data_IF_986908551944
#
_entry.id   IF_986908551944
#
_cell.length_a   1.000
_cell.length_b   1.000
_cell.length_c   1.000
_cell.angle_alpha   90.00
_cell.angle_beta   90.00
_cell.angle_gamma   90.00
#
_symmetry.space_group_name_H-M   'P 1'
#
loop_
_entity.id
_entity.type
_entity.pdbx_description
1 polymer ?
#
# COMPACT_ATOMS: atom_id res chain seq x y z
N UNK A 1 11.25 -7.15 -15.24
CA UNK A 1 9.95 -6.28 -16.44
C UNK A 1 9.15 -6.64 -16.74
N UNK A 2 8.56 -7.57 -16.99
CA UNK A 2 7.27 -8.08 -17.31
C UNK A 2 5.86 -7.68 -16.06
N UNK A 3 6.90 -8.77 -14.91
CA UNK A 3 6.03 -8.10 -13.63
C UNK A 3 5.78 -7.04 -13.13
N UNK A 4 6.51 -6.20 -12.80
CA UNK A 4 6.84 -4.48 -12.83
C UNK A 4 5.79 -3.84 -13.59
N UNK A 5 5.55 -4.28 -14.64
CA UNK A 5 4.84 -3.17 -16.36
C UNK A 5 3.60 -3.73 -15.48
N UNK A 6 3.21 -5.12 -15.37
CA UNK A 6 1.83 -5.71 -15.14
C UNK A 6 1.49 -5.18 -13.93
N UNK A 7 1.99 -5.07 -12.78
CA UNK A 7 1.78 -4.10 -11.50
C UNK A 7 1.28 -2.80 -11.49
N UNK A 8 2.25 -2.07 -12.11
CA UNK A 8 2.23 -0.47 -12.55
C UNK A 8 0.97 -0.12 -13.61
N UNK A 9 0.64 -1.07 -14.35
CA UNK A 9 -0.24 -0.74 -15.15
C UNK A 9 -1.64 -1.10 -14.36
N UNK A 10 -1.68 -2.28 -13.58
CA UNK A 10 -2.86 -2.40 -12.60
C UNK A 10 -2.84 -1.56 -11.72
N UNK A 11 -2.00 -0.88 -11.05
CA UNK A 11 -2.11 0.12 -10.03
C UNK A 11 -2.90 1.13 -11.00
N UNK A 12 -2.32 1.69 -11.99
CA UNK A 12 -2.74 3.37 -12.52
C UNK A 12 -4.17 2.69 -12.93
N UNK A 13 -4.49 1.63 -13.41
CA UNK A 13 -5.81 1.68 -13.33
C UNK A 13 -6.97 1.71 -12.03
N UNK A 14 -6.19 1.21 -11.02
CA UNK A 14 -7.15 1.10 -9.72
C UNK A 14 -7.20 2.77 -9.24
N UNK A 15 -6.37 3.07 -9.23
CA UNK A 15 -6.00 4.98 -9.19
C UNK A 15 -7.24 5.71 -10.18
N UNK A 16 -7.24 5.09 -11.34
CA UNK A 16 -8.47 6.28 -12.01
C UNK A 16 -9.56 5.72 -11.73
N UNK A 17 -9.89 4.42 -11.51
CA UNK A 17 -11.07 3.36 -10.66
C UNK A 17 -11.65 4.68 -9.25
N UNK A 18 -10.74 4.75 -8.51
CA UNK A 18 -10.84 5.14 -7.44
C UNK A 18 -11.17 6.62 -7.38
N UNK A 19 -10.44 7.30 -8.39
CA UNK A 19 -10.62 8.84 -8.30
C UNK A 19 -12.54 9.47 -8.28
N UNK A 20 -13.08 8.73 -8.76
CA UNK A 20 -14.60 8.90 -8.61
C UNK A 20 -15.78 8.36 -7.57
N UNK A 21 -14.81 7.44 -6.97
CA UNK A 21 -15.85 5.59 -6.12
C UNK A 21 -14.82 5.75 -4.63
N UNK A 22 -15.34 5.80 -3.75
CA UNK A 22 -14.86 5.63 -2.11
C UNK A 22 -14.53 3.95 -2.02
N UNK A 23 -14.67 2.94 -2.61
CA UNK A 23 -14.37 1.70 -2.55
C UNK A 23 -14.28 0.83 -4.13
N UNK A 24 -13.45 -0.06 -4.21
CA UNK A 24 -13.08 -0.82 -5.20
C UNK A 24 -14.46 -1.26 -6.23
N UNK A 25 -15.24 -1.51 -5.04
CA UNK A 25 -16.82 -2.21 -5.41
C UNK A 25 -18.29 -1.31 -4.89
N UNK A 26 -19.03 -1.01 -5.37
CA UNK A 26 -20.11 -0.08 -5.15
C UNK A 26 -19.63 0.89 -4.34
N UNK A 27 -20.62 1.41 -3.32
CA UNK A 27 -20.33 2.84 -1.93
C UNK A 27 -20.14 2.11 -1.08
N UNK A 28 -20.00 0.82 -0.89
CA UNK A 28 -19.80 0.09 0.42
C UNK A 28 -18.40 -0.80 0.39
N UNK A 29 -17.67 -0.76 1.59
CA UNK A 29 -16.46 -1.89 1.66
C UNK A 29 -16.73 -3.20 1.64
N UNK A 30 -15.84 -3.81 0.76
CA UNK A 30 -15.90 -5.21 0.54
C UNK A 30 -14.56 -6.04 0.53
N UNK A 31 -14.87 -7.47 1.00
CA UNK A 31 -13.58 -7.96 0.82
C UNK A 31 -12.56 -7.81 -0.74
N UNK A 32 -13.11 -7.59 -1.30
CA UNK A 32 -12.09 -6.65 -2.43
C UNK A 32 -11.11 -5.63 -2.16
N UNK A 33 -11.57 -4.94 -1.24
CA UNK A 33 -10.61 -3.55 -0.19
C UNK A 33 -9.98 -4.00 0.58
N UNK A 34 -10.28 -5.15 1.53
CA UNK A 34 -9.75 -5.68 2.86
C UNK A 34 -7.99 -6.72 1.85
N UNK A 35 -8.58 -7.42 0.38
CA UNK A 35 -7.42 -7.55 0.21
C UNK A 35 -6.37 -6.85 -0.63
N UNK A 36 -7.14 -5.85 -1.19
CA UNK A 36 -6.05 -4.69 -1.56
C UNK A 36 -4.96 -3.82 -0.46
N UNK A 37 -5.75 -3.63 0.33
CA UNK A 37 -5.58 -3.11 1.62
C UNK A 37 -3.79 -3.62 2.04
N UNK A 38 -3.86 -4.90 2.32
CA UNK A 38 -3.15 -5.77 2.94
C UNK A 38 -1.39 -5.38 1.80
N UNK A 39 -1.82 -5.41 0.28
CA UNK A 39 -0.92 -4.92 -0.19
C UNK A 39 -0.22 -3.45 0.03
N UNK A 40 -1.48 -2.84 -0.19
CA UNK A 40 -1.02 -1.49 -0.03
C UNK A 40 -0.26 -1.12 1.45
N UNK A 41 -0.71 -1.60 2.27
CA UNK A 41 -0.23 -1.52 3.13
C UNK A 41 1.41 -1.58 3.75
N UNK A 42 2.05 -2.70 2.57
CA UNK A 42 3.74 -2.63 2.61
C UNK A 42 3.89 -2.71 1.48
N UNK A 43 4.03 -1.63 0.55
CA UNK A 43 3.87 -1.53 -0.92
C UNK A 43 5.47 -0.19 -0.97
N UNK A 44 4.97 0.60 -0.04
CA UNK A 44 6.85 1.75 0.37
C UNK A 44 7.43 1.25 1.52
N UNK A 45 6.75 0.41 2.18
CA UNK A 45 7.81 0.16 3.37
C UNK A 45 8.94 -1.28 2.87
N UNK A 46 8.37 -1.99 2.09
CA UNK A 46 9.04 -3.04 1.95
C UNK A 46 9.23 -3.44 -0.14
N UNK A 47 7.81 -3.27 -0.63
CA UNK A 47 8.06 -3.60 -2.09
C UNK A 47 8.78 -3.20 -3.12
N UNK A 48 8.83 -2.01 -2.59
CA UNK A 48 9.16 -0.65 -3.49
C UNK A 48 10.75 -0.62 -3.32
N UNK A 49 11.14 -1.01 -2.15
CA UNK A 49 12.57 -1.58 -1.91
C UNK A 49 13.20 -2.98 -2.45
N UNK A 50 12.47 -3.67 -1.64
CA UNK A 50 13.14 -4.93 -1.47
C UNK A 50 12.95 -6.11 -2.44
N UNK A 51 11.62 -5.77 -2.92
CA UNK A 51 10.46 -6.19 -4.28
C UNK A 51 11.17 -5.85 -6.01
N UNK A 52 11.82 -4.37 -5.63
CA UNK A 52 12.07 -3.36 -6.61
C UNK A 52 10.88 -3.24 -7.40
N UNK A 53 9.71 -2.74 -6.65
CA UNK A 53 8.60 -2.03 -7.60
C UNK A 53 8.78 -0.74 -6.86
N UNK A 54 9.95 -0.27 -8.18
CA UNK A 54 10.11 1.27 -7.48
C UNK A 54 9.65 2.21 -8.85
N UNK A 55 8.84 2.32 -9.55
CA UNK A 55 8.34 3.34 -10.57
C UNK A 55 8.17 4.15 -9.66
N UNK A 56 6.74 3.86 -9.05
CA UNK A 56 6.09 5.19 -8.16
C UNK A 56 6.23 4.66 -6.90
N UNK A 57 6.12 5.54 -6.01
CA UNK A 57 5.42 4.70 -4.22
C UNK A 57 3.76 4.55 -4.20
N UNK A 58 3.45 4.73 -3.33
CA UNK A 58 1.76 4.03 -3.08
C UNK A 58 1.79 5.52 -2.41
N UNK A 59 2.60 6.66 -1.89
CA UNK A 59 2.33 8.02 -1.80
C UNK A 59 2.11 9.05 -2.85
N UNK A 60 2.60 8.78 -3.88
CA UNK A 60 2.70 9.61 -5.36
C UNK A 60 1.70 8.99 -6.00
N UNK A 61 0.47 8.37 -5.49
CA UNK A 61 -0.80 7.99 -6.01
C UNK A 61 -1.78 8.73 -5.12
N UNK A 62 -2.60 9.52 -5.75
CA UNK A 62 -3.28 10.67 -4.61
C UNK A 62 -4.62 9.76 -4.15
N UNK A 63 -5.07 9.16 -5.14
CA UNK A 63 -6.83 8.50 -4.75
C UNK A 63 -5.94 7.02 -4.39
N UNK A 64 -5.05 6.27 -4.67
CA UNK A 64 -4.30 5.10 -4.31
C UNK A 64 -4.24 5.67 -2.63
N UNK A 65 -3.34 6.27 -2.40
CA UNK A 65 -2.86 6.76 -1.07
C UNK A 65 -4.08 7.21 -0.21
N UNK A 66 -4.85 8.20 -0.58
CA UNK A 66 -6.16 8.73 -0.21
C UNK A 66 -7.10 7.25 0.62
N UNK A 67 -7.63 6.23 -0.81
CA UNK A 67 -7.89 5.15 0.07
C UNK A 67 -7.36 4.62 1.18
N UNK A 68 -5.79 3.98 0.78
CA UNK A 68 -5.05 3.11 1.47
C UNK A 68 -5.56 4.19 3.15
N UNK A 69 -5.13 5.04 3.13
CA UNK A 69 -5.00 6.30 4.28
C UNK A 69 -6.63 5.83 5.23
N UNK A 70 -7.74 6.12 4.49
CA UNK A 70 -8.91 5.86 4.75
C UNK A 70 -9.58 4.32 5.06
N UNK A 71 -8.90 3.77 4.92
CA UNK A 71 -8.98 2.43 5.17
C UNK A 71 -8.18 2.15 6.51
N UNK A 72 -6.68 2.49 6.30
CA UNK A 72 -6.01 2.40 7.71
C UNK A 72 -6.46 3.28 8.89
N UNK A 73 -7.27 4.13 8.91
CA UNK A 73 -7.40 4.98 9.99
C UNK A 73 -9.18 4.71 10.52
N UNK A 74 -9.15 3.38 10.17
CA UNK A 74 -10.43 2.78 10.70
C UNK A 74 -9.64 1.45 11.74
N UNK A 75 -10.33 1.55 12.95
CA UNK A 75 -9.58 0.81 14.34
C UNK A 75 -9.21 -1.00 13.74
N UNK A 76 -10.25 -1.67 13.00
CA UNK A 76 -10.05 -2.68 12.33
C UNK A 76 -9.03 -2.98 11.49
N UNK A 77 -8.26 -2.04 10.62
CA UNK A 77 -7.63 -1.81 9.30
C UNK A 77 -6.04 -1.60 10.37
N UNK A 78 -5.88 -0.61 10.93
CA UNK A 78 -5.00 0.58 11.23
C UNK A 78 -3.90 -0.44 12.58
N UNK A 79 -4.88 -1.37 13.32
CA UNK A 79 -5.03 -1.31 14.86
C UNK A 79 -3.88 -2.76 14.26
N UNK A 80 -4.04 -3.47 13.11
CA UNK A 80 -3.71 -4.69 12.88
C UNK A 80 -2.21 -4.45 11.73
N UNK A 81 -1.72 -3.43 11.90
CA UNK A 81 -0.53 -3.00 10.82
C UNK A 81 0.55 -3.00 11.78
N UNK A 82 1.58 -3.40 11.94
CA UNK A 82 2.97 -3.44 12.40
C UNK A 82 3.82 -3.63 11.33
N UNK A 83 4.35 -2.53 11.04
CA UNK A 83 5.21 -2.19 10.41
C UNK A 83 6.65 -2.72 10.40
N UNK A 84 6.65 -2.72 11.74
CA UNK A 84 8.39 -3.23 12.07
C UNK A 84 8.31 -4.37 11.96
N UNK A 85 7.34 -5.25 12.42
CA UNK A 85 7.52 -6.70 12.25
C UNK A 85 7.15 -6.95 11.05
N UNK A 86 6.72 -6.36 9.92
CA UNK A 86 6.61 -6.38 8.61
C UNK A 86 7.87 -6.21 8.03
N UNK A 87 8.55 -5.11 8.24
CA UNK A 87 10.20 -4.90 7.66
C UNK A 87 10.99 -6.01 7.79
N UNK A 88 10.61 -6.50 9.15
CA UNK A 88 12.02 -7.21 9.73
C UNK A 88 11.86 -8.69 9.12
N UNK A 89 10.18 -9.15 8.81
CA UNK A 89 10.28 -10.34 8.06
C UNK A 89 10.80 -10.31 6.65
N UNK A 90 10.36 -9.15 6.11
CA UNK A 90 10.84 -9.34 4.79
C UNK A 90 12.43 -9.11 4.68
N UNK A 91 13.11 -8.36 5.33
CA UNK A 91 14.51 -7.73 5.21
C UNK A 91 15.72 -9.27 5.76
N UNK A 92 15.02 -9.68 6.70
CA UNK A 92 15.74 -10.37 7.13
C UNK A 92 15.53 -12.05 6.92
N UNK A 93 14.22 -12.75 6.43
CA UNK A 93 14.21 -14.29 6.33
C UNK A 93 14.41 -14.28 4.48
N UNK A 94 14.35 -12.96 3.65
CA UNK A 94 14.92 -13.24 2.50
C UNK A 94 16.48 -13.08 2.55
N UNK A 95 16.72 -14.09 2.73
CA UNK A 95 18.88 -14.04 2.19
C UNK A 95 19.10 -13.63 1.21
N UNK A 96 18.13 -14.43 0.04
CA UNK A 96 18.75 -15.17 -1.31
C UNK A 96 18.40 -13.11 -1.95
N UNK A 97 17.62 -12.38 -1.19
CA UNK A 97 17.57 -10.71 -2.17
C UNK A 97 18.19 -10.18 -1.34
N UNK A 98 18.42 -10.04 -0.03
CA UNK A 98 18.99 -9.31 0.81
C UNK A 98 19.94 -10.20 1.52
N UNK A 99 21.05 -10.32 1.38
CA UNK A 99 22.32 -11.42 2.29
C UNK A 99 22.72 -10.51 3.61
N UNK A 100 22.88 -9.04 3.60
CA UNK A 100 23.35 -8.45 4.74
C UNK A 100 21.94 -8.00 5.61
N UNK A 101 21.21 -8.84 5.29
CA UNK A 101 19.78 -8.41 6.59
C UNK A 101 19.44 -7.06 7.42
N UNK A 102 19.98 -6.29 6.25
CA UNK A 102 19.69 -4.25 7.02
C UNK A 102 18.09 -3.95 6.62
N UNK A 103 17.66 -3.49 7.53
CA UNK A 103 16.32 -3.33 7.73
C UNK A 103 16.49 -1.74 7.58
N UNK A 104 15.86 -1.12 6.65
CA UNK A 104 15.69 -0.42 6.12
C UNK A 104 14.83 0.98 6.95
N UNK A 105 15.10 2.42 7.50
CA UNK A 105 14.56 3.10 8.55
C UNK A 105 13.14 3.17 8.03
N UNK A 106 13.42 4.01 6.41
CA UNK A 106 11.99 4.34 5.96
C UNK A 106 11.32 3.47 5.38
N UNK A 107 9.90 3.70 4.87
CA UNK A 107 9.48 5.78 4.66
C UNK A 107 9.25 6.22 5.81
N UNK A 108 9.34 7.42 5.97
CA UNK A 108 8.71 8.23 6.80
C UNK A 108 7.75 8.46 5.98
N UNK A 109 6.16 8.12 6.22
CA UNK A 109 4.89 8.37 5.96
C UNK A 109 3.97 8.78 7.01
N UNK A 110 3.48 9.57 6.48
CA UNK A 110 1.60 9.84 7.41
C UNK A 110 0.56 9.09 7.11
N UNK A 111 0.22 7.93 7.90
CA UNK A 111 -0.79 7.00 7.34
C UNK A 111 -2.50 7.79 8.35
N UNK A 112 -2.06 9.35 9.21
CA UNK A 112 -2.82 8.99 10.26
C UNK A 112 -3.69 10.70 9.24
N UNK A 113 -2.99 11.49 8.20
CA UNK A 113 -3.33 12.69 7.54
C UNK A 113 -4.56 12.19 7.22
N UNK A 114 -5.31 13.53 6.78
CA UNK A 114 -6.86 13.80 6.74
C UNK A 114 -6.91 13.16 5.18
N UNK A 115 -7.22 12.08 4.72
CA UNK A 115 -7.70 11.64 3.21
C UNK A 115 -8.88 12.08 2.76
N UNK A 116 -9.68 12.60 2.49
CA UNK A 116 -10.63 13.26 2.26
C UNK A 116 -11.38 12.32 1.36
N UNK A 117 -12.15 11.53 1.82
CA UNK A 117 -12.33 10.06 0.83
C UNK A 117 -13.83 9.82 1.20
N UNK A 118 -13.94 10.62 2.73
CA UNK A 118 -15.58 10.41 2.61
C UNK A 118 -17.24 11.43 1.86
N UNK A 119 -16.01 12.47 0.97
CA UNK A 119 -16.75 13.11 0.21
C UNK A 119 -17.72 12.57 -0.94
N UNK A 120 -17.13 11.11 -1.48
CA UNK A 120 -17.20 10.26 -2.92
C UNK A 120 -17.88 9.43 -2.37
N UNK A 121 -18.86 8.94 -3.50
CA UNK A 121 -19.95 8.12 -2.96
C UNK A 121 -19.19 6.76 -3.56
#
# INVERSE_FOLDING_TARGET
ERAVDALFARLDRLEERLATRRYLVGGQLTEADVRLFTTLARFDAVYVGHFRCNLRRLVDYPNLWGYARDLYQRPAFGETVNLDHIKRHYYMTHDQLNPTRIVPKGPLVDWTAPHDRARLP
#
